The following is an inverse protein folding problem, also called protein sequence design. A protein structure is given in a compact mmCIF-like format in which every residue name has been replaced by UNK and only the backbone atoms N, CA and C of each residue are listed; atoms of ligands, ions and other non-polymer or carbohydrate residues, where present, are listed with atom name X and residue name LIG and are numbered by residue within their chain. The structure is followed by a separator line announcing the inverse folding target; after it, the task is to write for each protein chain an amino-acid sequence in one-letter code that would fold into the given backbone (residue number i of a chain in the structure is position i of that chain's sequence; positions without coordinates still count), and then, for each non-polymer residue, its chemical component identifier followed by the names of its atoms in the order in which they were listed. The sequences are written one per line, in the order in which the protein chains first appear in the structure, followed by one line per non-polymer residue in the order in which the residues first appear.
data_IF_203380194817
#
_entry.id   IF_203380194817
#
_cell.length_a   1.000
_cell.length_b   1.000
_cell.length_c   1.000
_cell.angle_alpha   90.00
_cell.angle_beta   90.00
_cell.angle_gamma   90.00
#
_symmetry.space_group_name_H-M   'P 1'
#
loop_
_entity.id
_entity.type
_entity.pdbx_description
1 polymer ?
#
# COMPACT_ATOMS: atom_id res chain seq x y z
CA UNK A 1 2.15 41.77 48.38
CA UNK A 2 -0.57 40.81 50.86
CA UNK A 3 0.93 37.40 51.61
CA UNK A 4 4.37 38.85 52.30
CA UNK A 5 6.31 36.84 49.73
CA UNK A 6 9.64 38.59 50.27
CA UNK A 7 12.59 36.27 50.86
CA UNK A 8 10.73 33.01 50.28
CA UNK A 9 9.56 32.92 53.89
CA UNK A 10 7.19 29.95 54.02
CA UNK A 11 8.07 26.65 52.35
CA UNK A 12 11.45 28.05 51.33
CA UNK A 13 13.97 25.56 49.95
CA UNK A 14 16.53 27.06 52.32
CA UNK A 15 14.30 26.14 55.25
CA UNK A 16 14.78 22.37 55.39
CA UNK A 17 12.59 19.28 55.75
CA UNK A 18 11.98 20.18 59.39
CA UNK A 19 11.15 23.79 58.54
CA UNK A 20 8.77 22.78 55.75
CA UNK A 21 6.32 20.87 57.94
CA UNK A 22 4.18 19.96 54.94
CA UNK A 23 3.96 16.37 56.15
CA UNK A 24 0.97 14.21 55.26
CA UNK A 25 3.09 11.61 53.47
CA UNK A 26 3.53 7.85 53.15
CA UNK A 27 5.90 5.42 54.85
CA UNK A 28 9.17 6.29 53.12
CA UNK A 29 9.96 5.79 49.44
CA UNK A 30 7.21 4.22 47.33
CA UNK A 31 8.71 0.85 46.44
CA UNK A 32 10.86 0.73 49.58
CA UNK A 33 13.93 -0.30 47.60
CA UNK A 34 17.11 1.78 47.81
CA UNK A 35 16.40 3.70 44.61
CA UNK A 36 17.25 7.35 45.25
CA UNK A 37 14.91 8.84 42.65
CA UNK A 38 15.82 6.52 39.79
CA UNK A 39 18.95 5.15 41.46
CA UNK A 40 22.06 6.09 39.48
CA UNK A 41 20.57 8.99 37.52
CA UNK A 42 17.16 8.77 35.86
CA UNK A 43 18.52 6.59 33.06
CA UNK A 44 20.86 9.52 32.40
CA UNK A 45 17.92 11.33 30.80
CA UNK A 46 15.77 11.91 27.69
CA UNK A 47 16.98 10.21 24.54
CA UNK A 48 15.33 12.75 22.25
CA UNK A 49 15.07 16.47 22.98
CA UNK A 50 12.08 18.74 22.39
CA UNK A 51 13.74 20.18 19.30
CA UNK A 52 14.53 16.82 17.73
CA UNK A 53 18.17 16.35 18.71
CA UNK A 54 19.28 13.18 20.47
CA UNK A 55 21.23 13.09 23.74
CA UNK A 56 23.61 10.42 22.50
CA UNK A 57 27.38 10.32 22.15
CA UNK A 58 29.25 7.78 20.06
CA UNK A 59 32.69 6.44 21.00
CA UNK A 60 35.04 3.97 19.32
CA UNK A 61 32.71 1.53 17.58
CA UNK A 62 34.85 -1.18 16.01
CA UNK A 63 33.01 -4.49 16.30
CA UNK A 64 33.51 -7.98 17.71
CA UNK A 65 36.70 -6.08 16.89
CA UNK A 66 33.64 -6.26 14.64
CA UNK A 67 32.33 -2.94 13.35
CA UNK A 68 32.91 -1.40 9.93
CA UNK A 69 33.37 1.00 7.02
CA UNK A 70 35.81 3.67 5.86
CA UNK A 71 32.84 2.26 7.77
CA UNK A 72 30.25 5.02 8.31
CA UNK A 73 27.57 2.86 6.67
CA UNK A 74 24.98 0.19 7.43
CA UNK A 75 26.51 -2.74 9.30
CA UNK A 76 25.54 -6.22 10.45
CA UNK A 77 26.80 -8.07 13.51
CA UNK A 78 29.46 -10.61 12.58
CA UNK A 79 27.58 -13.38 14.40
CA UNK A 80 23.95 -14.42 14.76
CA UNK A 81 22.42 -15.86 17.92
CA UNK A 82 19.66 -18.11 19.11
CA UNK A 83 18.16 -17.75 22.56
CA UNK A 84 14.98 -17.38 24.55
CA UNK A 85 13.13 -14.10 24.39
CA UNK A 86 9.80 -13.46 26.10
CA UNK A 87 9.30 -17.23 26.41
CA UNK A 88 10.14 -18.18 22.82
CA UNK A 89 13.23 -19.53 21.05
CA UNK A 90 14.40 -16.81 18.62
CA UNK A 91 17.01 -16.30 15.92
CA UNK A 92 18.46 -12.82 16.28
CA UNK A 93 21.06 -10.59 14.68
CA UNK A 94 22.20 -7.02 15.02
CA UNK A 95 22.01 -4.09 12.65
CA UNK A 96 23.52 -0.65 12.96
CA UNK A 97 23.94 2.61 11.09
CA UNK A 98 27.48 3.91 11.64
CA UNK A 99 26.62 6.84 9.40
CA UNK A 100 25.33 10.06 10.91
CA UNK A 101 22.08 10.52 9.00
CA UNK A 102 18.66 8.97 9.45
CA UNK A 103 17.64 6.01 7.31
CA UNK A 104 14.16 6.63 5.95
CA UNK A 105 11.62 3.87 5.47
CA UNK A 106 14.06 1.26 6.69
CA UNK A 107 12.90 -2.35 6.72
CA UNK A 108 14.65 -5.70 7.14
CA UNK A 109 14.33 -9.07 5.37
CA UNK A 110 15.96 -12.49 5.63
CA UNK A 111 16.06 -15.78 3.77
CA UNK A 112 17.37 -19.26 4.39
CA UNK A 113 19.20 -20.49 1.29
CA UNK A 114 19.27 -24.24 0.82
CA UNK A 115 19.17 -26.65 -2.09
CA UNK A 116 16.25 -29.07 -2.11
CA UNK A 117 14.42 -31.76 -4.03
CA UNK A 118 10.67 -31.73 -4.48
CA UNK A 119 8.55 -34.87 -4.27
CA UNK A 120 8.32 -34.58 -8.06
CA UNK A 121 12.09 -35.11 -8.10
CA UNK A 122 12.84 -31.60 -9.31
CA UNK A 123 16.19 -30.32 -8.09
CA UNK A 124 16.28 -26.69 -6.99
CA UNK A 125 19.84 -25.19 -6.67
CA UNK A 126 19.28 -22.82 -3.74
CA UNK A 127 15.65 -22.48 -2.79
CA UNK A 128 15.06 -19.17 -1.01
CA UNK A 129 12.88 -19.67 2.09
CA UNK A 130 11.64 -16.54 3.80
CA UNK A 131 12.50 -15.87 7.45
CA UNK A 132 9.74 -13.93 9.16
CA UNK A 133 10.95 -10.80 10.90
CA UNK A 134 7.68 -8.91 11.26
CA UNK A 135 6.33 -8.29 7.75
CA UNK A 136 2.81 -9.45 8.71
CA UNK A 137 2.46 -6.87 11.48
CA UNK A 138 4.72 -4.32 9.84
CA UNK A 139 7.37 -4.51 12.53
CA UNK A 140 9.86 -5.42 9.78
CA UNK A 141 9.98 -1.64 9.46
CA UNK A 142 12.52 -0.13 11.80
CA UNK A 143 13.52 3.19 13.30
CA UNK A 144 17.30 2.79 13.42
CA UNK A 145 19.24 5.25 15.55
CA UNK A 146 20.93 2.96 18.03
CA UNK A 147 21.91 -0.62 17.05
CA UNK A 148 18.78 -2.80 16.81
CA UNK A 149 18.41 -6.51 17.44
CA UNK A 150 16.33 -8.18 14.72
CA UNK A 151 14.21 -11.02 16.03
CA UNK A 152 12.75 -14.01 14.22
CA UNK A 153 10.39 -16.11 16.32
CA UNK A 154 11.03 -19.77 15.65
CA UNK A 155 7.36 -20.85 15.54
CA UNK A 156 5.60 -23.68 13.66
CA UNK A 157 6.00 -21.76 10.43
CA UNK A 158 9.71 -21.21 10.86
CA UNK A 159 12.03 -23.25 8.67
CA UNK A 160 14.23 -23.72 11.75
CA UNK A 161 11.32 -24.97 13.85
CA UNK A 162 12.77 -28.48 14.06
CA UNK A 163 16.42 -27.55 14.58
CA UNK A 164 18.18 -28.01 17.92
CA UNK A 165 21.67 -26.94 18.97
CA UNK A 166 23.03 -30.31 17.89
CA UNK A 167 21.24 -30.09 14.53
CA UNK A 168 22.69 -26.60 13.89
CA UNK A 169 26.15 -28.09 14.46
CA UNK A 170 25.91 -30.44 11.47
CA UNK A 171 23.61 -28.10 9.55
CA UNK A 172 24.54 -26.97 6.05
CA UNK A 173 22.51 -23.84 5.24
CA UNK A 174 23.00 -20.09 4.85
CA UNK A 175 20.86 -17.22 6.15
CA UNK A 176 20.95 -14.05 4.08
CA UNK A 177 20.04 -10.80 5.83
CA UNK A 178 19.03 -7.57 4.14
CA UNK A 179 18.51 -4.00 5.33
CA UNK A 180 17.06 -1.42 2.96
CA UNK A 181 16.15 2.24 3.28
CA UNK A 182 16.76 5.75 2.02
CA UNK A 183 19.73 7.61 3.43
CA UNK A 184 18.67 11.10 4.53
CA UNK A 185 19.15 13.94 2.03
CA UNK A 186 19.73 11.49 -0.82
CA UNK A 187 17.34 10.17 -3.46
CA UNK A 188 18.97 6.76 -3.36
CA UNK A 189 17.57 3.70 -1.62
CA UNK A 190 20.38 1.61 -0.19
CA UNK A 191 20.48 -2.18 0.18
CA UNK A 192 22.91 -3.58 2.76
CA UNK A 193 23.40 -7.37 2.79
CA UNK A 194 25.23 -9.96 4.82
CA UNK A 195 24.90 -13.64 5.60
CA UNK A 196 25.18 -16.17 8.41
CA UNK A 197 26.29 -19.76 7.84
CA UNK A 198 24.97 -22.35 10.28
CA UNK A 199 28.31 -22.40 12.12
CA UNK A 200 28.12 -18.62 12.45
CA UNK A 201 25.02 -18.89 14.65
CA UNK A 202 25.95 -18.89 18.34
CA UNK A 203 23.39 -21.01 20.15
CA UNK A 204 22.80 -19.83 23.71
CA UNK A 205 24.20 -16.32 23.33
CA UNK A 206 22.93 -12.75 23.68
CA UNK A 207 24.32 -9.48 22.37
CA UNK A 208 26.17 -7.12 24.68
CA UNK A 209 24.30 -3.81 25.22
CA UNK A 210 25.76 -0.82 23.33
CA UNK A 211 23.24 1.77 24.48
CA UNK A 212 24.18 3.43 27.77
CA UNK A 213 22.14 6.07 29.56
CA UNK A 214 24.27 9.02 30.69
CA UNK A 215 23.36 12.52 31.86
CA UNK A 216 20.36 13.92 29.94
CA UNK A 217 21.85 12.07 26.97
CA UNK A 218 22.47 8.62 25.47
CA UNK A 219 25.71 7.11 24.25
CA UNK A 220 26.27 4.21 21.89
CA UNK A 221 29.50 2.23 22.22
CA UNK A 222 30.18 0.49 18.94
CA UNK A 223 33.15 -1.40 20.39
CA UNK A 224 30.54 -3.77 21.84
CA UNK A 225 28.59 -4.17 18.59
CA UNK A 226 29.79 -7.68 17.71
CA UNK A 227 30.22 -8.83 21.33
CA UNK A 228 28.06 -11.63 22.73
CA UNK A 229 27.93 -13.70 25.92
CA UNK A 230 26.82 -17.21 26.84
CA UNK A 231 23.59 -17.94 28.62
CA UNK A 232 23.90 -21.52 30.01
CA UNK A 233 20.21 -21.64 30.98
CA UNK A 234 19.37 -21.61 27.25
CA UNK A 235 17.36 -24.73 26.26
CA UNK A 236 19.23 -27.11 23.93
CA UNK A 237 16.29 -28.76 22.18
CA UNK A 238 14.57 -27.50 19.02
CA UNK A 239 11.68 -25.03 19.13
CA UNK A 240 9.38 -27.94 18.30
CA UNK A 241 10.53 -29.92 21.37
CA UNK A 242 9.92 -26.88 23.54
CA UNK A 243 6.40 -26.73 22.10
CA UNK A 244 5.57 -30.35 22.93
CA UNK A 245 7.47 -30.33 26.23
CA UNK A 246 4.62 -28.18 27.58
CA UNK A 247 4.96 -31.12 29.96
CA UNK A 248 2.23 -32.73 27.85
CA UNK A 249 1.78 -36.00 25.98
CA UNK A 250 -1.64 -36.51 27.55
CA UNK A 251 -3.35 -35.32 24.37
CA UNK A 252 -2.49 -38.02 21.84
CA UNK A 253 -3.20 -35.92 18.76
CA UNK A 254 -0.25 -37.39 16.86
CA UNK A 255 -2.36 -38.82 14.04
CA UNK A 256 -0.34 -37.14 11.29
CA UNK A 257 2.03 -40.05 10.66
CA UNK A 258 2.74 -40.86 7.02
CA UNK A 259 5.74 -38.76 6.00
CA UNK A 260 8.40 -40.80 7.79
CA UNK A 261 11.56 -42.48 6.52
CA UNK A 262 11.35 -44.70 9.60
CA UNK A 263 14.76 -46.38 9.56
CA UNK A 264 14.91 -46.23 13.36
CA UNK A 265 11.14 -45.80 13.62
CA UNK A 266 9.48 -48.87 12.11
CA UNK A 267 11.47 -50.29 9.20
CA UNK A 268 11.68 -53.95 10.22
CA UNK A 269 9.03 -56.43 9.09
CA UNK A 270 11.15 -59.08 10.81
CA UNK A 271 10.44 -59.33 14.54
CA UNK A 272 13.51 -60.90 16.14
CA UNK A 273 15.84 -59.36 13.57
CA UNK A 274 18.77 -57.70 15.34
CA UNK A 275 21.71 -59.84 16.43
CA UNK A 276 21.39 -57.99 19.74
CA UNK A 277 17.68 -58.73 20.00
CA UNK A 278 16.06 -58.69 23.44
CA UNK A 279 17.63 -58.23 26.87
CA UNK A 280 21.06 -58.72 25.30
CA UNK A 281 23.00 -55.46 25.17
CA UNK A 282 26.08 -57.17 23.74
CA UNK A 283 27.73 -54.08 22.29
CA UNK A 284 30.88 -53.82 24.41
CA UNK A 285 28.93 -51.44 26.64
CA UNK A 286 26.39 -52.26 29.35
CA UNK A 287 23.32 -50.21 30.27
CA UNK A 288 21.91 -52.94 32.51
CA UNK A 289 25.11 -53.20 34.55
CA UNK A 290 27.38 -50.18 34.98
CA UNK A 291 26.50 -46.49 35.12
CA UNK A 292 30.01 -45.58 36.24
CA UNK A 293 33.22 -47.10 34.88
CA UNK A 294 35.67 -47.69 37.73
CA UNK A 295 37.96 -50.71 37.60
CA UNK A 296 38.77 -52.16 41.01
CA UNK A 297 38.87 -55.81 39.94
CA UNK A 298 42.28 -57.44 40.40
CA UNK A 299 40.51 -60.78 40.74
CA UNK A 300 37.48 -61.07 38.46
CA UNK A 301 34.40 -60.41 40.58
CA UNK A 302 34.57 -58.31 43.74
CA UNK A 303 30.92 -58.93 44.59
CA UNK A 304 29.15 -61.02 41.96
CA UNK A 305 26.02 -62.84 43.12
CA UNK A 306 26.18 -64.91 39.94
CA UNK A 307 29.51 -65.73 38.30
CA UNK A 308 28.68 -66.97 34.80
CA UNK A 309 25.14 -67.97 35.77
CA UNK B 1 22.10 -21.63 -55.98
CA UNK B 2 20.01 -24.66 -56.95
CA UNK B 3 16.76 -22.70 -57.16
CA UNK B 4 18.28 -20.04 -59.40
CA UNK B 5 17.54 -17.03 -57.21
CA UNK B 6 19.37 -14.49 -59.36
CA UNK B 7 17.35 -11.39 -60.25
CA UNK B 8 14.31 -12.20 -58.12
CA UNK B 9 12.82 -14.32 -60.91
CA UNK B 10 9.74 -15.89 -59.33
CA UNK B 11 7.37 -13.83 -57.19
CA UNK B 12 9.42 -10.71 -57.87
CA UNK B 13 7.89 -7.40 -56.80
CA UNK B 14 8.75 -6.05 -60.25
CA UNK B 15 6.60 -8.77 -61.81
CA UNK B 16 3.11 -7.50 -60.99
CA UNK B 17 -0.14 -8.94 -59.65
CA UNK B 18 -0.66 -10.77 -62.94
CA UNK B 19 2.90 -12.12 -62.94
CA UNK B 20 2.65 -13.29 -59.33
CA UNK B 21 -0.17 -15.77 -59.87
CA UNK B 22 -0.22 -16.68 -56.18
CA UNK B 23 -4.01 -16.41 -56.14
CA UNK B 24 -6.06 -18.44 -53.66
CA UNK B 25 -7.59 -15.35 -52.06
CA UNK B 26 -10.92 -13.99 -50.83
CA UNK B 27 -13.50 -11.73 -52.47
CA UNK B 28 -11.69 -8.39 -52.33
CA UNK B 29 -10.77 -6.47 -49.18
CA UNK B 30 -11.82 -8.05 -45.89
CA UNK B 31 -14.46 -5.63 -44.64
CA UNK B 32 -15.41 -4.52 -48.15
CA UNK B 33 -15.32 -0.85 -47.17
CA UNK B 34 -13.08 1.56 -49.07
CA UNK B 35 -10.26 1.40 -46.53
CA UNK B 36 -7.00 1.17 -48.47
CA UNK B 37 -4.98 -0.59 -45.77
CA UNK B 38 -6.02 1.63 -42.86
CA UNK B 39 -7.51 4.36 -45.05
CA UNK B 40 -5.57 7.61 -44.64
CA UNK B 41 -2.37 6.14 -43.23
CA UNK B 42 -2.40 3.50 -40.49
CA UNK B 43 -3.27 6.08 -37.84
CA UNK B 44 -0.05 7.77 -38.92
CA UNK B 45 1.85 5.10 -36.99
CA UNK B 46 3.23 3.87 -33.64
CA UNK B 47 2.89 6.30 -30.77
CA UNK B 48 5.87 4.85 -28.89
CA UNK B 49 9.03 3.55 -30.53
CA UNK B 50 10.99 0.42 -29.62
CA UNK B 51 13.61 2.54 -27.87
CA UNK B 52 11.13 4.49 -25.77
CA UNK B 53 10.78 7.70 -27.78
CA UNK B 54 7.36 8.95 -28.82
CA UNK B 55 6.35 9.82 -32.39
CA UNK B 56 4.59 13.01 -31.34
CA UNK B 57 5.06 16.63 -32.32
CA UNK B 58 3.65 19.55 -30.38
CA UNK B 59 2.49 22.78 -32.03
CA UNK B 60 1.07 26.02 -30.63
CA UNK B 61 -0.87 24.92 -27.56
CA UNK B 62 -2.59 27.99 -26.13
CA UNK B 63 -5.98 26.95 -24.77
CA UNK B 64 -9.66 27.80 -25.19
CA UNK B 65 -7.23 30.56 -26.13
CA UNK B 66 -6.97 28.42 -23.00
CA UNK B 67 -3.59 26.82 -22.36
CA UNK B 68 -0.89 28.01 -19.96
CA UNK B 69 2.42 28.73 -18.23
CA UNK B 70 5.59 30.72 -18.84
CA UNK B 71 3.27 27.73 -19.09
CA UNK B 72 5.33 24.54 -19.46
CA UNK B 73 3.58 23.02 -16.44
CA UNK B 74 0.53 21.00 -15.42
CA UNK B 75 -2.66 22.55 -16.77
CA UNK B 76 -6.42 22.10 -16.44
CA UNK B 77 -9.06 22.81 -19.08
CA UNK B 78 -10.78 26.12 -18.44
CA UNK B 79 -14.21 24.48 -18.59
CA UNK B 80 -15.73 21.25 -17.34
CA UNK B 81 -18.36 19.24 -19.19
CA UNK B 82 -21.20 16.84 -18.63
CA UNK B 83 -22.25 14.35 -21.28
CA UNK B 84 -22.98 10.74 -22.05
CA UNK B 85 -20.10 8.32 -22.21
CA UNK B 86 -20.50 4.58 -22.74
CA UNK B 87 -24.16 4.88 -21.75
CA UNK B 88 -23.69 6.93 -18.57
CA UNK B 89 -23.96 10.62 -17.69
CA UNK B 90 -20.44 11.79 -16.73
CA UNK B 91 -18.71 14.88 -15.38
CA UNK B 92 -15.43 15.34 -17.23
CA UNK B 93 -12.49 17.71 -17.36
CA UNK B 94 -9.15 17.86 -19.11
CA UNK B 95 -5.63 17.69 -17.79
CA UNK B 96 -2.36 18.23 -19.59
CA UNK B 97 1.37 18.42 -19.02
CA UNK B 98 2.80 21.25 -21.13
CA UNK B 99 6.21 20.43 -19.69
CA UNK B 100 8.52 18.06 -21.52
CA UNK B 101 9.23 15.49 -18.82
CA UNK B 102 7.23 12.54 -17.57
CA UNK B 103 5.11 12.88 -14.44
CA UNK B 104 5.75 9.90 -12.19
CA UNK B 105 3.05 8.31 -10.07
CA UNK B 106 0.49 10.82 -11.25
CA UNK B 107 -3.01 10.56 -9.82
CA UNK B 108 -6.07 12.83 -9.83
CA UNK B 109 -8.61 13.82 -7.17
CA UNK B 110 -11.69 16.04 -6.97
CA UNK B 111 -14.08 17.43 -4.39
CA UNK B 112 -17.38 19.25 -4.39
CA UNK B 113 -17.21 22.14 -1.92
CA UNK B 114 -20.53 23.20 -0.43
CA UNK B 115 -21.75 24.50 2.90
CA UNK B 116 -24.34 22.35 4.64
CA UNK B 117 -26.39 21.82 7.78
CA UNK B 118 -26.64 18.46 9.49
CA UNK B 119 -29.89 17.15 10.96
CA UNK B 120 -28.31 17.97 14.33
CA UNK B 121 -28.35 21.60 13.20
CA UNK B 122 -24.57 21.85 12.98
CA UNK B 123 -23.41 24.31 10.36
CA UNK B 124 -20.42 23.25 8.29
CA UNK B 125 -18.72 26.12 6.32
CA UNK B 126 -17.61 24.21 3.21
CA UNK B 127 -18.06 20.48 3.55
CA UNK B 128 -15.67 18.66 1.20
CA UNK B 129 -17.48 15.85 -0.64
CA UNK B 130 -15.32 13.48 -2.65
CA UNK B 131 -15.88 13.06 -6.39
CA UNK B 132 -15.01 9.56 -7.51
CA UNK B 133 -12.56 9.46 -10.40
CA UNK B 134 -11.31 5.89 -10.12
CA UNK B 135 -9.66 5.51 -6.70
CA UNK B 136 -11.50 2.23 -5.99
CA UNK B 137 -10.11 0.51 -9.09
CA UNK B 138 -6.91 2.51 -9.16
CA UNK B 139 -7.71 4.23 -12.42
CA UNK B 140 -7.29 7.54 -10.58
CA UNK B 141 -3.65 6.89 -11.44
CA UNK B 142 -2.77 8.23 -14.86
CA UNK B 143 -0.10 7.96 -17.51
CA UNK B 144 -0.06 11.53 -18.83
CA UNK B 145 1.70 12.15 -22.11
CA UNK B 146 -1.09 13.52 -24.25
CA UNK B 147 -3.96 15.53 -22.68
CA UNK B 148 -6.27 13.19 -20.73
CA UNK B 149 -9.98 13.52 -20.08
CA UNK B 150 -10.83 12.75 -16.45
CA UNK B 151 -14.17 11.05 -16.04
CA UNK B 152 -16.49 10.90 -13.05
CA UNK B 153 -19.46 8.58 -13.48
CA UNK B 154 -22.55 10.20 -12.04
CA UNK B 155 -23.95 7.07 -10.34
CA UNK B 156 -26.13 6.63 -7.23
CA UNK B 157 -23.16 7.51 -5.05
CA UNK B 158 -22.36 10.70 -6.89
CA UNK B 159 -23.22 13.96 -5.16
CA UNK B 160 -24.47 15.22 -8.54
CA UNK B 161 -26.71 12.18 -9.03
CA UNK B 162 -29.87 14.27 -8.70
CA UNK B 163 -28.77 17.30 -10.71
CA UNK B 164 -30.15 18.06 -14.17
CA UNK B 165 -29.11 20.76 -16.64
CA UNK B 166 -31.71 23.10 -15.17
CA UNK B 167 -30.53 22.37 -11.62
CA UNK B 168 -26.90 23.11 -12.57
CA UNK B 169 -28.07 26.49 -13.86
CA UNK B 170 -29.23 27.68 -10.42
CA UNK B 171 -26.66 25.57 -8.60
CA UNK B 172 -24.27 27.19 -6.13
CA UNK B 173 -21.32 24.83 -5.61
CA UNK B 174 -17.65 24.54 -6.52
CA UNK B 175 -15.69 21.52 -7.77
CA UNK B 176 -12.00 21.48 -6.89
CA UNK B 177 -9.71 19.38 -9.07
CA UNK B 178 -6.23 18.20 -8.15
CA UNK B 179 -3.39 16.56 -10.07
CA UNK B 180 -0.34 15.31 -8.20
CA UNK B 181 2.84 13.54 -9.23
CA UNK B 182 6.62 13.67 -9.35
CA UNK B 183 8.20 15.59 -12.18
CA UNK B 184 10.93 13.49 -13.81
CA UNK B 185 14.50 14.02 -12.59
CA UNK B 186 13.30 15.95 -9.53
CA UNK B 187 12.71 14.79 -5.96
CA UNK B 188 9.70 17.06 -5.63
CA UNK B 189 6.08 15.95 -5.80
CA UNK B 190 3.97 18.62 -7.45
CA UNK B 191 0.34 19.47 -6.70
CA UNK B 192 -1.58 21.30 -9.45
CA UNK B 193 -5.05 22.61 -8.54
CA UNK B 194 -7.96 24.31 -10.24
CA UNK B 195 -11.69 24.62 -9.75
CA UNK B 196 -14.99 24.63 -11.60
CA UNK B 197 -17.99 26.65 -10.44
CA UNK B 198 -21.41 25.31 -11.39
CA UNK B 199 -21.71 27.88 -14.20
CA UNK B 200 -18.33 26.75 -15.52
CA UNK B 201 -19.72 23.28 -16.31
CA UNK B 202 -20.90 23.08 -19.92
CA UNK B 203 -23.81 20.66 -20.02
CA UNK B 204 -24.04 18.80 -23.32
CA UNK B 205 -20.48 19.41 -24.50
CA UNK B 206 -17.43 17.31 -25.40
CA UNK B 207 -13.77 18.24 -25.68
CA UNK B 208 -12.17 18.74 -29.07
CA UNK B 209 -9.51 16.11 -29.85
CA UNK B 210 -5.90 17.33 -29.56
CA UNK B 211 -4.19 14.05 -30.45
CA UNK B 212 -3.69 13.59 -34.19
CA UNK B 213 -2.10 10.57 -35.84
CA UNK B 214 0.49 11.55 -38.45
CA UNK B 215 3.23 9.56 -40.19
CA UNK B 216 4.85 7.02 -37.84
CA UNK B 217 4.34 9.69 -35.18
CA UNK B 218 1.74 11.48 -33.06
CA UNK B 219 1.14 15.20 -32.67
CA UNK B 220 -0.65 17.07 -29.92
CA UNK B 221 -2.22 20.43 -30.77
CA UNK B 222 -2.61 22.41 -27.58
CA UNK B 223 -4.53 25.18 -29.36
CA UNK B 224 -7.55 22.88 -29.04
CA UNK B 225 -7.01 22.10 -25.35
CA UNK B 226 -9.82 24.27 -23.97
CA UNK B 227 -12.10 23.88 -27.01
CA UNK B 228 -15.46 22.10 -26.68
CA UNK B 229 -18.51 21.52 -28.87
CA UNK B 230 -22.23 21.03 -28.28
CA UNK B 231 -23.91 17.68 -28.52
CA UNK B 232 -27.69 18.38 -28.82
CA UNK B 233 -28.58 14.69 -28.36
CA UNK B 234 -27.34 14.99 -24.75
CA UNK B 235 -30.13 14.12 -22.26
CA UNK B 236 -31.30 17.08 -20.15
CA UNK B 237 -32.57 15.24 -17.08
CA UNK B 238 -30.49 14.28 -14.03
CA UNK B 239 -28.58 10.99 -13.83
CA UNK B 240 -31.26 9.76 -11.44
CA UNK B 241 -34.04 10.39 -13.99
CA UNK B 242 -32.05 8.49 -16.61
CA UNK B 243 -31.82 5.61 -14.13
CA UNK B 244 -35.58 5.42 -13.53
CA UNK B 245 -36.48 6.23 -17.13
CA UNK B 246 -35.30 2.70 -17.96
CA UNK B 247 -38.83 2.98 -19.34
CA UNK B 248 -39.90 1.43 -16.04
CA UNK B 249 -42.34 2.31 -13.26
CA UNK B 250 -43.77 -1.22 -13.32
CA UNK B 251 -41.75 -2.15 -10.23
CA UNK B 252 -43.28 0.00 -7.49
CA UNK B 253 -40.33 -0.24 -5.11
CA UNK B 254 -40.67 3.39 -4.03
CA UNK B 255 -41.27 2.59 -0.36
CA UNK B 256 -38.50 4.88 0.89
CA UNK B 257 -40.70 7.92 1.46
CA UNK B 258 -40.10 9.83 4.69
CA UNK B 259 -37.43 12.43 3.93
CA UNK B 260 -39.64 14.85 2.01
CA UNK B 261 -40.39 18.54 2.52
CA UNK B 262 -43.55 17.95 0.49
CA UNK B 263 -44.69 21.51 -0.18
CA UNK B 264 -45.87 20.51 -3.65
CA UNK B 265 -46.01 16.84 -2.69
CA UNK B 266 -48.52 16.43 0.13
CA UNK B 267 -48.59 19.45 2.43
CA UNK B 268 -52.32 20.18 2.52
CA UNK B 269 -54.55 18.62 5.17
CA UNK B 270 -57.36 20.69 3.67
CA UNK B 271 -58.98 19.00 0.68
CA UNK B 272 -60.64 21.75 -1.36
CA UNK B 273 -58.03 24.32 -0.34
CA UNK B 274 -56.76 26.14 -3.43
CA UNK B 275 -58.78 29.04 -4.81
CA UNK B 276 -58.26 27.36 -8.18
CA UNK B 277 -59.48 24.00 -6.89
CA UNK B 278 -60.84 21.49 -9.40
CA UNK B 279 -61.42 21.85 -13.14
CA UNK B 280 -60.92 25.60 -12.80
CA UNK B 281 -57.62 26.70 -14.32
CA UNK B 282 -58.35 30.36 -13.62
CA UNK B 283 -54.77 31.62 -13.81
CA UNK B 284 -54.90 33.86 -16.88
CA UNK B 285 -53.70 30.86 -18.88
CA UNK B 286 -55.72 27.90 -20.15
CA UNK B 287 -54.50 24.31 -20.49
CA UNK B 288 -57.98 22.97 -21.21
CA UNK B 289 -58.56 25.41 -24.07
CA UNK B 290 -55.64 26.71 -26.11
CA UNK B 291 -52.37 25.00 -27.01
CA UNK B 292 -51.49 27.73 -29.51
CA UNK B 293 -52.06 31.45 -28.98
CA UNK B 294 -53.31 33.03 -32.20
CA UNK B 295 -55.80 35.89 -32.01
CA UNK B 296 -58.25 35.98 -34.91
CA UNK B 297 -61.25 37.22 -32.93
CA UNK B 298 -62.52 40.62 -34.06
CA UNK B 299 -65.96 39.64 -32.77
CA UNK B 300 -65.78 37.56 -29.59
CA UNK B 301 -66.28 33.93 -30.58
CA UNK B 302 -65.41 32.69 -34.07
CA UNK B 303 -66.72 29.19 -33.37
CA UNK B 304 -67.95 28.79 -29.80
CA UNK B 305 -70.41 25.96 -29.20
CA UNK B 306 -71.21 27.51 -25.82
CA UNK B 307 -71.00 31.26 -25.29
CA UNK B 308 -71.02 31.80 -21.53
CA UNK B 309 -72.70 28.46 -20.86
CA UNK C 1 51.97 -26.61 26.10
CA UNK C 2 50.88 -29.82 27.82
CA UNK C 3 49.67 -31.46 24.62
CA UNK C 4 52.92 -30.73 22.79
CA UNK C 5 51.45 -28.76 19.89
CA UNK C 6 54.78 -27.80 18.32
CA UNK C 7 55.07 -28.55 14.61
CA UNK C 8 51.49 -29.71 14.09
CA UNK C 9 52.38 -33.24 15.16
CA UNK C 10 49.04 -35.05 15.28
CA UNK C 11 46.48 -34.62 12.50
CA UNK C 12 48.90 -32.40 10.59
CA UNK C 13 47.95 -31.55 7.01
CA UNK C 14 51.49 -32.50 6.00
CA UNK C 15 50.90 -35.99 7.38
CA UNK C 16 48.59 -37.45 4.74
CA UNK C 17 45.38 -39.47 4.65
CA UNK C 18 47.28 -42.52 5.87
CA UNK C 19 48.96 -40.55 8.66
CA UNK C 20 45.68 -39.00 9.79
CA UNK C 21 43.96 -42.26 10.72
CA UNK C 22 40.79 -40.42 11.71
CA UNK C 23 38.69 -42.94 9.79
CA UNK C 24 35.11 -43.66 10.82
CA UNK C 25 33.69 -42.58 7.47
CA UNK C 26 31.16 -43.64 4.84
CA UNK C 27 31.54 -45.56 1.58
CA UNK C 28 33.21 -42.92 -0.59
CA UNK C 29 31.66 -39.64 -1.73
CA UNK C 30 28.09 -39.00 -0.60
CA UNK C 31 26.17 -39.16 -3.88
CA UNK C 32 28.69 -41.51 -5.48
CA UNK C 33 28.81 -39.44 -8.66
CA UNK C 34 32.13 -38.09 -9.93
CA UNK C 35 31.64 -34.66 -8.38
CA UNK C 36 34.96 -33.62 -6.83
CA UNK C 37 33.53 -31.27 -4.21
CA UNK C 38 31.14 -29.39 -6.49
CA UNK C 39 32.68 -30.69 -9.72
CA UNK C 40 34.19 -27.84 -11.73
CA UNK C 41 34.52 -25.32 -8.91
CA UNK C 42 31.72 -24.70 -6.42
CA UNK C 43 29.71 -22.73 -8.97
CA UNK C 44 32.76 -20.47 -9.10
CA UNK C 45 31.67 -19.02 -5.76
CA UNK C 46 29.49 -16.51 -3.86
CA UNK C 47 27.57 -14.08 -6.03
CA UNK C 48 27.41 -11.43 -3.31
CA UNK C 49 30.19 -10.70 -0.82
CA UNK C 50 29.84 -9.99 2.89
CA UNK C 51 30.39 -6.29 2.27
CA UNK C 52 27.78 -6.00 -0.47
CA UNK C 53 29.93 -6.22 -3.60
CA UNK C 54 29.12 -8.76 -6.30
CA UNK C 55 31.61 -11.27 -7.73
CA UNK C 56 30.52 -10.65 -11.29
CA UNK C 57 32.40 -9.51 -14.37
CA UNK C 58 30.74 -8.19 -17.51
CA UNK C 59 32.14 -8.76 -21.01
CA UNK C 60 30.98 -7.66 -24.45
CA UNK C 61 27.20 -7.59 -24.16
CA UNK C 62 25.80 -6.74 -27.59
CA UNK C 63 22.59 -8.70 -28.10
CA UNK C 64 21.06 -11.19 -30.53
CA UNK C 65 23.80 -8.99 -31.96
CA UNK C 66 20.96 -7.76 -29.76
CA UNK C 67 21.98 -5.62 -26.79
CA UNK C 68 21.85 -1.84 -26.51
CA UNK C 69 22.48 1.79 -25.59
CA UNK C 70 25.20 4.42 -25.99
CA UNK C 71 23.41 1.49 -24.36
CA UNK C 72 24.13 1.47 -20.62
CA UNK C 73 20.39 1.49 -19.87
CA UNK C 74 17.41 -0.81 -19.37
CA UNK C 75 17.06 -3.26 -22.25
CA UNK C 76 14.60 -5.86 -23.51
CA UNK C 77 15.38 -9.02 -25.46
CA UNK C 78 14.67 -8.56 -29.16
CA UNK C 79 12.49 -11.68 -29.23
CA UNK C 80 9.90 -13.24 -26.95
CA UNK C 81 9.44 -16.97 -26.43
CA UNK C 82 6.86 -19.54 -25.52
CA UNK C 83 7.81 -22.82 -23.91
CA UNK C 84 7.18 -25.19 -21.05
CA UNK C 85 8.37 -24.21 -17.61
CA UNK C 86 7.71 -26.26 -14.48
CA UNK C 87 4.94 -28.10 -16.33
CA UNK C 88 3.14 -25.07 -17.77
CA UNK C 89 3.13 -23.30 -21.14
CA UNK C 90 4.61 -19.81 -20.56
CA UNK C 91 5.21 -16.60 -22.49
CA UNK C 92 8.63 -15.24 -21.53
CA UNK C 93 10.92 -12.35 -22.34
CA UNK C 94 14.21 -11.02 -21.09
CA UNK C 95 15.09 -7.82 -19.30
CA UNK C 96 18.48 -6.42 -18.41
CA UNK C 97 20.16 -3.39 -16.89
CA UNK C 98 23.29 -2.57 -18.90
CA UNK C 99 23.86 0.37 -16.57
CA UNK C 100 26.06 -0.04 -13.52
CA UNK C 101 23.71 1.09 -10.76
CA UNK C 102 20.92 -0.69 -8.95
CA UNK C 103 17.32 -0.15 -10.03
CA UNK C 104 15.21 0.50 -6.95
CA UNK C 105 11.64 -0.72 -6.62
CA UNK C 106 11.73 -2.26 -10.07
CA UNK C 107 8.56 -3.94 -11.32
CA UNK C 108 7.39 -5.21 -14.71
CA UNK C 109 4.07 -5.00 -16.58
CA UNK C 110 2.70 -6.18 -19.92
CA UNK C 111 -0.37 -5.76 -22.09
CA UNK C 112 -1.79 -7.36 -25.19
CA UNK C 113 -3.01 -4.64 -27.56
CA UNK C 114 -5.80 -5.65 -29.91
CA UNK C 115 -8.84 -4.00 -31.43
CA UNK C 116 -12.17 -5.59 -30.56
CA UNK C 117 -15.94 -5.34 -30.83
CA UNK C 118 -18.21 -5.79 -27.85
CA UNK C 119 -21.49 -7.67 -28.04
CA UNK C 120 -23.11 -4.22 -27.89
CA UNK C 121 -21.39 -3.53 -31.21
CA UNK C 122 -19.05 -0.92 -29.77
CA UNK C 123 -15.74 -0.74 -31.59
CA UNK C 124 -12.67 -0.30 -29.42
CA UNK C 125 -9.49 0.80 -31.34
CA UNK C 126 -6.83 -1.03 -29.30
CA UNK C 127 -8.21 -2.58 -26.15
CA UNK C 128 -5.42 -3.03 -23.59
CA UNK C 129 -5.62 -6.49 -21.99
CA UNK C 130 -3.35 -7.10 -19.02
CA UNK C 131 -0.78 -9.90 -19.10
CA UNK C 132 -0.21 -11.32 -15.64
CA UNK C 133 3.44 -11.39 -14.62
CA UNK C 134 3.09 -11.73 -10.87
CA UNK C 135 1.20 -8.66 -9.60
CA UNK C 136 -1.15 -10.78 -7.45
CA UNK C 137 1.70 -12.34 -5.47
CA UNK C 138 4.01 -9.38 -5.83
CA UNK C 139 6.56 -11.23 -7.90
CA UNK C 140 6.09 -8.56 -10.57
CA UNK C 141 8.65 -6.78 -8.41
CA UNK C 142 12.18 -7.71 -9.40
CA UNK C 143 15.72 -7.54 -8.12
CA UNK C 144 17.61 -6.93 -11.36
CA UNK C 145 21.36 -7.44 -11.31
CA UNK C 146 21.81 -10.15 -13.90
CA UNK C 147 19.42 -10.43 -16.88
CA UNK C 148 16.04 -11.78 -15.72
CA UNK C 149 13.52 -13.85 -17.63
CA UNK C 150 9.98 -12.55 -17.12
CA UNK C 151 7.39 -15.30 -17.07
CA UNK C 152 3.68 -15.18 -17.80
CA UNK C 153 1.83 -18.41 -17.08
CA UNK C 154 -0.68 -19.07 -19.83
CA UNK C 155 -3.53 -20.23 -17.56
CA UNK C 156 -7.33 -20.06 -17.97
CA UNK C 157 -7.20 -16.33 -17.32
CA UNK C 158 -4.55 -15.65 -19.90
CA UNK C 159 -5.66 -13.95 -23.11
CA UNK C 160 -3.38 -16.37 -24.97
CA UNK C 161 -4.94 -19.41 -23.29
CA UNK C 162 -6.49 -20.61 -26.55
CA UNK C 163 -3.58 -19.88 -28.87
CA UNK C 164 -1.42 -22.63 -30.36
CA UNK C 165 1.75 -22.36 -32.44
CA UNK C 166 -0.34 -22.38 -35.61
CA UNK C 167 -2.67 -19.70 -34.23
CA UNK C 168 0.29 -17.45 -33.33
CA UNK C 169 1.44 -17.74 -36.95
CA UNK C 170 -1.68 -16.03 -38.34
CA UNK C 171 -2.18 -13.94 -35.20
CA UNK C 172 -2.43 -10.16 -35.45
CA UNK C 173 -1.74 -8.70 -32.00
CA UNK C 174 0.97 -6.79 -30.15
CA UNK C 175 2.37 -7.34 -26.65
CA UNK C 176 3.72 -4.25 -24.93
CA UNK C 177 6.25 -4.77 -22.14
CA UNK C 178 7.20 -2.24 -19.48
CA UNK C 179 9.94 -2.04 -16.86
CA UNK C 180 9.87 0.73 -14.28
CA UNK C 181 12.06 1.65 -11.33
CA UNK C 182 14.29 4.27 -9.78
CA UNK C 183 17.88 4.41 -10.94
CA UNK C 184 20.22 4.53 -7.94
CA UNK C 185 21.36 7.97 -6.75
CA UNK C 186 18.70 9.71 -8.85
CA UNK C 187 15.26 11.00 -7.87
CA UNK C 188 13.83 9.97 -11.23
CA UNK C 189 11.69 6.92 -11.86
CA UNK C 190 12.44 5.48 -15.28
CA UNK C 191 10.01 3.72 -17.61
CA UNK C 192 11.54 1.43 -20.25
CA UNK C 193 9.18 0.05 -22.92
CA UNK C 194 9.30 -2.35 -25.82
CA UNK C 195 6.89 -4.54 -27.74
CA UNK C 196 6.53 -7.96 -29.33
CA UNK C 197 4.38 -8.58 -32.40
CA UNK C 198 2.92 -12.06 -32.78
CA UNK C 199 5.58 -12.96 -35.37
CA UNK C 200 8.26 -11.84 -32.92
CA UNK C 201 7.32 -14.62 -30.49
CA UNK C 202 9.49 -17.70 -31.04
CA UNK C 203 7.38 -20.73 -30.17
CA UNK C 204 9.46 -23.59 -28.80
CA UNK C 205 12.53 -21.57 -27.82
CA UNK C 206 14.47 -20.79 -24.63
CA UNK C 207 16.95 -18.05 -23.84
CA UNK C 208 20.66 -18.78 -23.77
CA UNK C 209 22.17 -18.41 -20.27
CA UNK C 210 24.23 -15.23 -19.73
CA UNK C 211 25.15 -15.84 -16.09
CA UNK C 212 28.30 -17.92 -15.66
CA UNK C 213 29.80 -18.97 -12.35
CA UNK C 214 33.56 -18.35 -12.21
CA UNK C 215 36.02 -18.26 -9.31
CA UNK C 216 34.47 -16.69 -6.19
CA UNK C 217 32.68 -14.41 -8.65
CA UNK C 218 29.95 -14.26 -11.30
CA UNK C 219 30.16 -13.01 -14.87
CA UNK C 220 27.39 -11.88 -17.19
CA UNK C 221 27.96 -12.20 -20.93
CA UNK C 222 25.66 -9.79 -22.71
CA UNK C 223 26.65 -11.13 -26.13
CA UNK C 224 24.18 -13.94 -25.40
CA UNK C 225 21.36 -11.63 -24.26
CA UNK C 226 19.18 -11.93 -27.38
CA UNK C 227 20.24 -15.51 -28.21
CA UNK C 228 17.69 -18.34 -28.10
CA UNK C 229 17.60 -22.02 -29.07
CA UNK C 230 14.93 -24.45 -30.25
CA UNK C 231 13.41 -27.07 -28.02
CA UNK C 232 11.70 -29.62 -30.35
CA UNK C 233 9.99 -31.38 -27.42
CA UNK C 234 7.88 -28.23 -26.94
CA UNK C 235 4.13 -29.01 -27.28
CA UNK C 236 2.48 -27.41 -30.32
CA UNK C 237 -1.10 -27.17 -29.07
CA UNK C 238 -2.59 -24.25 -27.12
CA UNK C 239 -2.44 -24.06 -23.32
CA UNK C 240 -6.12 -24.98 -23.29
CA UNK C 241 -5.50 -28.21 -25.23
CA UNK C 242 -2.74 -29.12 -22.79
CA UNK C 243 -5.25 -28.59 -19.98
CA UNK C 244 -7.88 -30.92 -21.45
CA UNK C 245 -5.33 -33.41 -22.77
CA UNK C 246 -4.81 -34.45 -19.14
CA UNK C 247 -5.62 -37.63 -21.04
CA UNK C 248 -9.21 -37.00 -19.95
CA UNK C 249 -12.59 -36.69 -21.67
CA UNK C 250 -14.15 -39.08 -19.16
CA UNK C 251 -15.69 -36.17 -17.26
CA UNK C 252 -18.23 -34.76 -19.71
CA UNK C 253 -18.53 -31.36 -18.05
CA UNK C 254 -18.75 -29.54 -21.38
CA UNK C 255 -22.19 -28.06 -20.73
CA UNK C 256 -21.11 -24.49 -21.48
CA UNK C 257 -22.11 -24.51 -25.14
CA UNK C 258 -23.90 -21.41 -26.41
CA UNK C 259 -21.21 -19.00 -27.58
CA UNK C 260 -20.35 -20.77 -30.83
CA UNK C 261 -20.32 -19.56 -34.43
CA UNK C 262 -20.61 -23.21 -35.43
CA UNK C 263 -19.90 -23.04 -39.16
CA UNK C 264 -18.02 -26.34 -38.98
CA UNK C 265 -19.71 -27.27 -35.71
CA UNK C 266 -23.45 -27.50 -36.31
CA UNK C 267 -24.63 -24.99 -38.91
CA UNK C 268 -26.62 -27.26 -41.22
CA UNK C 269 -30.34 -27.82 -40.67
CA UNK C 270 -30.24 -29.89 -43.86
CA UNK C 271 -29.15 -33.48 -43.24
CA UNK C 272 -27.82 -34.81 -46.54
CA UNK C 273 -26.58 -31.38 -47.62
CA UNK C 274 -23.00 -31.65 -48.85
CA UNK C 275 -22.35 -32.78 -52.42
CA UNK C 276 -19.77 -35.09 -50.88
CA UNK C 277 -22.25 -36.46 -48.34
CA UNK C 278 -21.59 -39.89 -46.85
CA UNK C 279 -18.85 -42.42 -47.63
CA UNK C 280 -17.98 -40.41 -50.74
CA UNK C 281 -14.67 -38.59 -50.33
CA UNK C 282 -14.79 -37.27 -53.89
CA UNK C 283 -12.35 -34.40 -53.43
CA UNK C 284 -9.46 -35.47 -55.66
CA UNK C 285 -7.89 -36.99 -52.55
CA UNK C 286 -8.69 -40.31 -50.88
CA UNK C 287 -8.56 -41.05 -47.15
CA UNK C 288 -10.25 -44.43 -47.54
CA UNK C 289 -7.73 -45.62 -50.14
CA UNK C 290 -4.17 -44.31 -50.11
CA UNK C 291 -2.01 -43.22 -47.17
CA UNK C 292 1.09 -43.06 -49.36
CA UNK C 293 1.21 -41.70 -52.90
CA UNK C 294 3.44 -43.90 -55.05
CA UNK C 295 2.55 -44.42 -58.70
CA UNK C 296 3.51 -47.85 -60.03
CA UNK C 297 0.54 -48.28 -62.37
CA UNK C 298 1.51 -48.53 -66.04
CA UNK C 299 -1.67 -50.53 -66.62
CA UNK C 300 -4.58 -49.30 -64.51
CA UNK C 301 -4.90 -51.65 -61.55
CA UNK C 302 -1.92 -53.62 -60.24
CA UNK C 303 -4.01 -55.47 -57.66
CA UNK C 304 -7.64 -54.33 -57.65
CA UNK C 305 -10.14 -56.78 -56.19
CA UNK C 306 -12.92 -54.71 -57.74
CA UNK C 307 -12.37 -52.79 -60.98
CA UNK C 308 -15.25 -50.33 -61.26
CA UNK C 309 -17.49 -52.40 -58.99
CA UNK D 1 -27.73 46.75 -33.70
CA UNK D 2 -31.44 45.97 -33.92
CA UNK D 3 -31.98 46.16 -30.16
CA UNK D 4 -30.27 49.54 -29.89
CA UNK D 5 -27.60 48.57 -27.36
CA UNK D 6 -25.77 51.90 -27.41
CA UNK D 7 -25.13 53.42 -23.99
CA UNK D 8 -26.45 50.51 -21.94
CA UNK D 9 -30.00 51.84 -22.18
CA UNK D 10 -32.11 49.11 -20.58
CA UNK D 11 -31.05 47.45 -17.34
CA UNK D 12 -28.02 49.74 -17.13
CA UNK D 13 -26.09 49.70 -13.86
CA UNK D 14 -26.20 53.50 -13.93
CA UNK D 15 -30.00 53.35 -13.94
CA UNK D 16 -30.70 52.31 -10.35
CA UNK D 17 -32.92 49.81 -8.55
CA UNK D 18 -35.96 51.92 -9.42
CA UNK D 19 -34.91 52.22 -13.06
CA UNK D 20 -34.26 48.49 -13.37
CA UNK D 21 -37.81 47.36 -12.64
CA UNK D 22 -36.83 43.71 -12.95
CA UNK D 23 -38.74 42.90 -9.77
CA UNK D 24 -40.20 39.43 -9.23
CA UNK D 25 -38.19 38.84 -6.06
CA UNK D 26 -38.55 37.50 -2.52
CA UNK D 27 -39.14 39.24 0.81
CA UNK D 28 -35.73 40.82 1.38
CA UNK D 29 -32.47 38.97 1.98
CA UNK D 30 -32.70 35.17 2.04
CA UNK D 31 -31.93 34.38 5.68
CA UNK D 32 -33.24 37.73 6.91
CA UNK D 33 -30.19 38.29 9.10
CA UNK D 34 -28.11 41.43 8.66
CA UNK D 35 -25.51 39.75 6.46
CA UNK D 36 -24.70 42.14 3.62
CA UNK D 37 -23.60 39.52 1.10
CA UNK D 38 -21.34 37.53 3.42
CA UNK D 39 -21.24 40.20 6.13
CA UNK D 40 -17.71 41.54 6.57
CA UNK D 41 -16.31 40.45 3.20
CA UNK D 42 -16.95 36.98 1.79
CA UNK D 43 -14.46 35.40 4.19
CA UNK D 44 -11.95 37.76 2.58
CA UNK D 45 -11.90 35.44 -0.43
CA UNK D 46 -10.50 32.29 -2.09
CA UNK D 47 -7.70 30.58 -0.20
CA UNK D 48 -6.21 29.03 -3.34
CA UNK D 49 -6.08 30.73 -6.73
CA UNK D 50 -6.76 29.16 -10.13
CA UNK D 51 -3.04 29.01 -10.84
CA UNK D 52 -2.13 27.32 -7.57
CA UNK D 53 -0.98 30.27 -5.48
CA UNK D 54 -2.48 30.89 -2.05
CA UNK D 55 -4.02 34.19 -0.92
CA UNK D 56 -2.32 34.07 2.46
CA UNK D 57 0.04 36.45 4.20
CA UNK D 58 2.16 35.52 7.20
CA UNK D 59 3.03 37.98 9.98
CA UNK D 60 5.12 37.66 13.14
CA UNK D 61 4.64 34.04 14.18
CA UNK D 62 6.46 33.55 17.48
CA UNK D 63 4.44 31.15 19.63
CA UNK D 64 2.79 31.01 23.05
CA UNK D 65 5.67 33.47 22.72
CA UNK D 66 5.70 29.91 21.40
CA UNK D 67 6.77 29.50 17.78
CA UNK D 68 10.18 28.44 16.48
CA UNK D 69 13.30 27.93 14.37
CA UNK D 70 16.20 29.97 13.01
CA UNK D 71 12.70 28.50 13.05
CA UNK D 72 11.45 28.09 9.46
CA UNK D 73 10.76 24.39 10.11
CA UNK D 74 8.10 22.01 11.38
CA UNK D 75 6.79 23.07 14.78
CA UNK D 76 4.53 21.74 17.52
CA UNK D 77 2.37 23.76 19.90
CA UNK D 78 4.01 24.07 23.31
CA UNK D 79 0.87 22.78 25.04
CA UNK D 80 -1.68 20.07 24.37
CA UNK D 81 -5.38 20.34 25.15
CA UNK D 82 -8.39 18.26 26.00
CA UNK D 83 -11.89 19.43 25.19
CA UNK D 84 -15.18 18.55 23.55
CA UNK D 85 -15.33 18.43 19.80
CA UNK D 86 -18.41 17.37 17.83
CA UNK D 87 -19.80 15.76 20.99
CA UNK D 88 -16.69 13.82 22.02
CA UNK D 89 -13.86 14.39 24.50
CA UNK D 90 -10.65 14.79 22.46
CA UNK D 91 -6.92 15.18 23.02
CA UNK D 92 -5.59 17.77 20.58
CA UNK D 93 -2.35 19.47 19.66
CA UNK D 94 -1.16 21.86 16.99
CA UNK D 95 1.28 21.42 14.16
CA UNK D 96 2.68 24.00 11.78
CA UNK D 97 5.16 24.42 8.95
CA UNK D 98 7.00 27.73 9.40
CA UNK D 99 8.97 26.90 6.28
CA UNK D 100 7.79 28.16 2.91
CA UNK D 101 7.60 24.91 0.94
CA UNK D 102 4.98 22.20 0.83
CA UNK D 103 5.42 19.05 2.90
CA UNK D 104 4.70 16.04 0.71
CA UNK D 105 3.03 12.91 2.02
CA UNK D 106 2.82 14.34 5.51
CA UNK D 107 1.32 12.15 8.22
CA UNK D 108 1.20 12.34 12.02
CA UNK D 109 1.65 9.75 14.79
CA UNK D 110 1.56 9.72 18.59
CA UNK D 111 2.35 7.40 21.47
CA UNK D 112 1.78 7.36 25.20
CA UNK D 113 5.00 6.29 26.94
CA UNK D 114 4.55 4.61 30.30
CA UNK D 115 6.26 1.86 32.24
CA UNK D 116 4.08 -1.13 33.10
CA UNK D 117 3.96 -4.61 34.59
CA UNK D 118 2.23 -7.48 32.86
CA UNK D 119 0.16 -10.05 34.73
CA UNK D 120 3.12 -12.38 34.16
CA UNK D 121 5.13 -9.98 36.31
CA UNK D 122 7.32 -8.82 33.44
CA UNK D 123 8.52 -5.26 33.86
CA UNK D 124 8.53 -3.13 30.72
CA UNK D 125 10.61 0.13 30.98
CA UNK D 126 8.51 2.42 28.78
CA UNK D 127 5.80 0.58 26.91
CA UNK D 128 4.81 2.52 23.79
CA UNK D 129 1.01 2.67 23.43
CA UNK D 130 -0.32 4.04 20.17
CA UNK D 131 -2.60 7.10 20.16
CA UNK D 132 -5.06 6.95 17.30
CA UNK D 133 -5.05 10.05 15.13
CA UNK D 134 -6.72 8.71 12.01
CA UNK D 135 -4.54 5.89 10.65
CA UNK D 136 -7.54 3.56 10.17
CA UNK D 137 -9.35 5.99 7.86
CA UNK D 138 -6.19 7.56 6.51
CA UNK D 139 -6.89 10.96 8.00
CA UNK D 140 -3.53 10.69 9.77
CA UNK D 141 -2.33 12.04 6.43
CA UNK D 142 -2.42 15.81 6.34
CA UNK D 143 -2.30 18.69 3.91
CA UNK D 144 -0.37 21.25 5.96
CA UNK D 145 -0.41 24.84 4.75
CA UNK D 146 -1.97 26.63 7.68
CA UNK D 147 -1.47 25.34 11.26
CA UNK D 148 -3.53 22.17 11.80
CA UNK D 149 -5.09 20.86 14.99
CA UNK D 150 -4.48 17.12 15.40
CA UNK D 151 -7.35 15.33 17.06
CA UNK D 152 -7.42 12.07 18.98
CA UNK D 153 -10.90 10.88 19.92
CA UNK D 154 -10.85 9.50 23.44
CA UNK D 155 -13.06 6.46 22.77
CA UNK D 156 -13.20 3.01 24.40
CA UNK D 157 -9.96 2.08 22.70
CA UNK D 158 -8.10 5.14 23.87
CA UNK D 159 -5.53 4.65 26.61
CA UNK D 160 -6.86 7.87 28.18
CA UNK D 161 -10.45 6.62 28.11
CA UNK D 162 -10.61 6.41 31.91
CA UNK D 163 -8.77 9.62 32.74
CA UNK D 164 -10.55 12.69 34.11
CA UNK D 165 -9.19 16.18 34.77
CA UNK D 166 -8.34 15.17 38.33
CA UNK D 167 -6.62 11.99 37.15
CA UNK D 168 -4.50 13.96 34.64
CA UNK D 169 -3.36 16.14 37.55
CA UNK D 170 -1.65 13.27 39.38
CA UNK D 171 -0.87 11.41 36.15
CA UNK D 172 2.70 10.39 35.37
CA UNK D 173 2.93 9.69 31.63
CA UNK D 174 4.38 11.24 28.47
CA UNK D 175 2.80 11.64 25.03
CA UNK D 176 5.23 11.68 22.12
CA UNK D 177 4.07 13.35 18.91
CA UNK D 178 5.60 12.87 15.47
CA UNK D 179 5.18 14.61 12.12
CA UNK D 180 6.86 13.16 9.04
CA UNK D 181 6.93 14.12 5.38
CA UNK D 182 9.09 15.15 2.45
CA UNK D 183 10.05 18.79 2.19
CA UNK D 184 9.38 20.06 -1.34
CA UNK D 185 12.30 19.99 -3.80
CA UNK D 186 14.34 17.73 -1.51
CA UNK D 187 14.79 13.96 -1.55
CA UNK D 188 14.84 13.85 2.24
CA UNK D 189 11.96 12.73 4.44
CA UNK D 190 11.92 14.76 7.64
CA UNK D 191 10.81 13.58 11.09
CA UNK D 192 9.79 16.30 13.56
CA UNK D 193 9.17 15.19 17.17
CA UNK D 194 7.98 16.69 20.41
CA UNK D 195 6.33 15.52 23.60
CA UNK D 196 3.66 16.42 26.13
CA UNK D 197 3.91 15.47 29.80
CA UNK D 198 0.64 15.02 31.67
CA UNK D 199 1.02 18.45 33.30
CA UNK D 200 1.52 19.96 29.85
CA UNK D 201 -2.03 19.02 28.83
CA UNK D 202 -4.44 21.89 29.45
CA UNK D 203 -7.81 20.38 30.30
CA UNK D 204 -10.70 22.56 29.18
CA UNK D 205 -8.81 24.66 26.65
CA UNK D 206 -8.97 25.36 22.91
CA UNK D 207 -6.40 26.81 20.54
CA UNK D 208 -6.67 30.41 19.38
CA UNK D 209 -7.37 30.70 15.63
CA UNK D 210 -4.37 31.73 13.51
CA UNK D 211 -6.09 31.66 10.12
CA UNK D 212 -7.81 34.94 9.24
CA UNK D 213 -9.77 35.61 6.07
CA UNK D 214 -8.79 38.92 4.45
CA UNK D 215 -9.43 40.34 0.98
CA UNK D 216 -9.26 37.63 -1.72
CA UNK D 217 -6.49 36.17 0.44
CA UNK D 218 -5.74 34.37 3.71
CA UNK D 219 -3.30 35.32 6.45
CA UNK D 220 -1.77 33.17 9.16
CA UNK D 221 -0.69 34.86 12.38
CA UNK D 222 1.91 32.69 14.06
CA UNK D 223 1.97 34.91 17.16
CA UNK D 224 -1.18 33.04 18.19
CA UNK D 225 0.22 29.56 17.49
CA UNK D 226 0.78 28.52 21.12
CA UNK D 227 -2.12 30.56 22.53
CA UNK D 228 -5.10 28.81 24.15
CA UNK D 229 -8.18 29.84 26.12
CA UNK D 230 -10.34 28.27 28.81
CA UNK D 231 -13.74 26.80 28.12
CA UNK D 232 -15.49 26.47 31.53
CA UNK D 233 -18.36 24.43 30.05
CA UNK D 234 -15.85 21.61 29.44
CA UNK D 235 -16.90 18.40 31.28
CA UNK D 236 -14.55 17.39 34.10
CA UNK D 237 -15.18 13.65 34.18
CA UNK D 238 -13.32 11.03 32.11
CA UNK D 239 -14.46 10.02 28.62
CA UNK D 240 -15.76 6.80 30.15
CA UNK D 241 -18.02 8.68 32.60
CA UNK D 242 -19.39 10.74 29.73
CA UNK D 243 -20.18 7.47 27.95
CA UNK D 244 -22.14 5.99 30.86
CA UNK D 245 -23.69 9.31 31.87
CA UNK D 246 -25.86 8.97 28.75
CA UNK D 247 -28.25 9.49 31.66
CA UNK D 248 -28.46 5.70 31.76
CA UNK D 249 -27.98 2.99 34.38
CA UNK D 250 -31.26 1.35 33.40
CA UNK D 251 -29.41 -1.29 31.40
CA UNK D 252 -27.54 -3.26 34.06
CA UNK D 253 -25.00 -4.80 31.70
CA UNK D 254 -22.17 -4.45 34.21
CA UNK D 255 -21.43 -8.18 34.40
CA UNK D 256 -17.72 -7.77 33.65
CA UNK D 257 -16.57 -7.62 37.27
CA UNK D 258 -13.46 -9.62 38.12
CA UNK D 259 -10.49 -7.33 37.52
CA UNK D 260 -10.89 -5.18 40.62
CA UNK D 261 -8.50 -4.39 43.47
CA UNK D 262 -11.59 -3.53 45.52
CA UNK D 263 -10.04 -1.82 48.54
CA UNK D 264 -12.94 0.62 48.68
CA UNK D 265 -15.15 -1.69 46.63
CA UNK D 266 -15.59 -4.94 48.55
CA UNK D 267 -12.49 -5.85 50.55
CA UNK D 268 -14.03 -6.50 53.96
CA UNK D 269 -15.18 -9.99 54.94
CA UNK D 270 -15.97 -8.49 58.34
CA UNK D 271 -19.40 -6.85 58.46
CA UNK D 272 -19.31 -4.34 61.32
CA UNK D 273 -15.61 -3.66 60.84
CA UNK D 274 -15.00 0.09 60.76
CA UNK D 275 -14.72 1.98 64.04
CA UNK D 276 -17.10 4.46 62.43
CA UNK D 277 -19.56 1.74 61.45
CA UNK D 278 -23.19 2.69 60.88
CA UNK D 279 -24.94 6.04 61.36
CA UNK D 280 -21.89 7.29 63.24
CA UNK D 281 -19.95 9.84 61.18
CA UNK D 282 -17.48 10.46 64.01
CA UNK D 283 -14.69 11.94 61.90
CA UNK D 284 -14.56 15.51 63.19
CA UNK D 285 -16.88 16.42 60.32
CA UNK D 286 -20.64 15.95 60.07
CA UNK D 287 -22.62 15.15 56.92
CA UNK D 288 -25.82 14.47 58.85
CA UNK D 289 -25.72 17.83 60.62
CA UNK D 290 -24.09 20.84 58.97
CA UNK D 291 -23.85 21.73 55.28
CA UNK D 292 -22.57 25.22 56.09
CA UNK D 293 -20.05 26.05 58.81
CA UNK D 294 -21.08 29.25 60.58
CA UNK D 295 -20.39 29.60 64.30
CA UNK D 296 -22.99 31.66 66.14
CA UNK D 297 -22.92 29.69 69.39
CA UNK D 298 -21.75 31.71 72.39
CA UNK D 299 -23.79 29.39 74.60
CA UNK D 300 -23.72 25.79 73.39
CA UNK D 301 -26.98 25.16 71.54
CA UNK D 302 -28.92 28.00 69.91
CA UNK D 303 -31.79 25.73 68.88
CA UNK D 304 -31.16 22.10 69.82
CA UNK D 305 -34.25 19.90 70.11
CA UNK D 306 -32.11 17.30 71.86
CA UNK D 307 -29.13 18.32 73.98
CA UNK D 308 -27.09 15.16 74.53
CA UNK D 309 -30.07 12.89 73.90
#
# INVERSE_FOLDING_TARGET
MGSVRTNRYSIVSSEEDGMKLATMAVANGFGNGKSKVHTRQQCRSRFVKKDGHCNVQFINVGEKGQRGGRNETLVFSHNAVIAMRDGKLCLMWRVGNLRKSHLVEAHVRAQLLKSRITSEGEYIPLDQIDINVGFDSGIDRIFLVSPITIVHEIDEDSPLYDLSKQDIDNADFEIVVILEGMVEATAMTTQCRSSYLANEILWGHRYEPVLFEEKHYYKVDYSRFHKTYEVPNTPLCSARDLAEKKYILSNANSFCYENEVALTSKEEEEDSENGVPESTSTDSPPGIDLHNQASVPLEPRPLRRESEI
MGSVRTNRYSIVSSEEDGMKLATMAVANGFGNGKSKVHTRQQCRSRFVKKDGHCNVQFINVGEKGQRGGRNETLVFSHNAVIAMRDGKLCLMWRVGNLRKSHLVEAHVRAQLLKSRITSEGEYIPLDQIDINVGFDSGIDRIFLVSPITIVHEIDEDSPLYDLSKQDIDNADFEIVVILEGMVEATAMTTQCRSSYLANEILWGHRYEPVLFEEKHYYKVDYSRFHKTYEVPNTPLCSARDLAEKKYILSNANSFCYENEVALTSKEEEEDSENGVPESTSTDSPPGIDLHNQASVPLEPRPLRRESEI
MGSVRTNRYSIVSSEEDGMKLATMAVANGFGNGKSKVHTRQQCRSRFVKKDGHCNVQFINVGEKGQRGGRNETLVFSHNAVIAMRDGKLCLMWRVGNLRKSHLVEAHVRAQLLKSRITSEGEYIPLDQIDINVGFDSGIDRIFLVSPITIVHEIDEDSPLYDLSKQDIDNADFEIVVILEGMVEATAMTTQCRSSYLANEILWGHRYEPVLFEEKHYYKVDYSRFHKTYEVPNTPLCSARDLAEKKYILSNANSFCYENEVALTSKEEEEDSENGVPESTSTDSPPGIDLHNQASVPLEPRPLRRESEI
MGSVRTNRYSIVSSEEDGMKLATMAVANGFGNGKSKVHTRQQCRSRFVKKDGHCNVQFINVGEKGQRGGRNETLVFSHNAVIAMRDGKLCLMWRVGNLRKSHLVEAHVRAQLLKSRITSEGEYIPLDQIDINVGFDSGIDRIFLVSPITIVHEIDEDSPLYDLSKQDIDNADFEIVVILEGMVEATAMTTQCRSSYLANEILWGHRYEPVLFEEKHYYKVDYSRFHKTYEVPNTPLCSARDLAEKKYILSNANSFCYENEVALTSKEEEEDSENGVPESTSTDSPPGIDLHNQASVPLEPRPLRRESEI
#
